data_IF_278288841306
#
_entry.id   IF_278288841306
#
_cell.length_a   1.000
_cell.length_b   1.000
_cell.length_c   1.000
_cell.angle_alpha   90.00
_cell.angle_beta   90.00
_cell.angle_gamma   90.00
#
_symmetry.space_group_name_H-M   'P 1'
#
loop_
_entity.id
_entity.type
_entity.pdbx_description
1 polymer ?
#
# COMPACT_ATOMS: atom_id res chain seq x y z
N UNK A 1 0.95 3.89 -5.42
CA UNK A 1 0.50 3.27 -4.89
C UNK A 1 -0.60 3.62 -4.28
N UNK A 2 -1.57 2.77 -4.36
CA UNK A 2 -3.34 3.12 -3.93
C UNK A 2 -3.87 2.55 -2.48
N UNK A 3 -4.29 3.77 -1.46
CA UNK A 3 -4.91 3.61 -0.19
C UNK A 3 -6.45 3.26 -0.07
N UNK A 4 -6.66 2.39 0.25
CA UNK A 4 -8.46 2.52 0.67
C UNK A 4 -9.17 3.87 1.01
N UNK A 5 -9.75 4.10 -0.24
CA UNK A 5 -10.73 5.47 0.76
C UNK A 5 -12.16 4.99 1.30
N UNK A 6 -12.28 6.25 1.88
CA UNK A 6 -13.74 6.39 2.79
C UNK A 6 -14.99 5.60 2.12
N UNK A 7 -15.69 5.25 3.20
CA UNK A 7 -15.86 5.53 4.57
C UNK A 7 -15.00 4.88 5.17
N UNK A 8 -14.27 3.51 4.59
CA UNK A 8 -13.19 2.81 4.86
C UNK A 8 -11.63 3.33 5.56
N UNK A 9 -11.04 2.93 6.23
CA UNK A 9 -9.98 3.70 7.08
C UNK A 9 -8.66 2.50 6.40
N UNK A 10 -7.67 2.70 5.92
CA UNK A 10 -6.30 2.19 5.22
C UNK A 10 -5.75 2.03 6.45
N UNK A 11 -4.86 0.84 6.83
CA UNK A 11 -4.55 0.56 7.40
C UNK A 11 -2.66 0.52 6.86
N UNK A 12 -1.77 1.07 7.70
CA UNK A 12 -0.55 0.85 7.70
C UNK A 12 0.49 0.26 8.95
N UNK A 13 1.17 -0.47 8.30
CA UNK A 13 1.77 -1.55 9.11
C UNK A 13 3.27 -1.97 8.86
N UNK A 14 4.19 -2.21 9.77
CA UNK A 14 5.28 -2.89 9.74
C UNK A 14 6.00 -3.69 10.75
N UNK A 15 6.82 -4.30 10.67
CA UNK A 15 8.06 -4.81 11.19
C UNK A 15 9.19 -3.90 12.21
N UNK A 16 9.47 -4.50 13.37
CA UNK A 16 10.50 -3.98 14.32
C UNK A 16 10.66 -4.82 15.53
N UNK A 17 12.38 -5.17 15.79
CA UNK A 17 12.63 -6.32 16.28
C UNK A 17 12.58 -5.21 18.08
N UNK A 18 12.27 -4.23 18.15
CA UNK A 18 12.47 -3.50 20.14
C UNK A 18 10.79 -3.35 20.41
N UNK A 19 10.41 -3.99 20.64
CA UNK A 19 8.90 -3.86 21.57
C UNK A 19 9.08 -2.84 22.26
N UNK A 20 8.09 -1.92 22.43
CA UNK A 20 7.65 -0.55 23.04
C UNK A 20 8.46 0.15 21.99
N UNK A 21 9.46 0.48 21.60
CA UNK A 21 9.77 1.67 20.76
C UNK A 21 8.72 2.06 20.14
N UNK A 22 8.77 3.66 19.90
CA UNK A 22 7.33 4.63 19.47
C UNK A 22 7.79 4.37 18.13
N UNK A 23 6.59 4.43 17.28
CA UNK A 23 6.62 4.89 15.63
C UNK A 23 5.58 5.90 15.35
N UNK A 24 6.27 6.83 14.51
CA UNK A 24 5.29 8.22 14.42
C UNK A 24 5.60 8.17 12.95
N UNK A 25 3.94 8.72 12.76
CA UNK A 25 3.59 8.90 10.62
C UNK A 25 3.11 10.07 10.71
N UNK A 26 3.63 11.28 9.81
CA UNK A 26 3.21 12.05 9.18
C UNK A 26 2.63 11.82 7.92
N UNK A 27 1.89 12.30 7.67
CA UNK A 27 0.68 12.38 6.42
C UNK A 27 0.25 13.71 6.31
N UNK A 28 1.00 14.05 4.76
CA UNK A 28 0.91 15.53 3.89
C UNK A 28 0.24 15.08 2.79
N UNK A 29 -0.99 15.79 2.76
CA UNK A 29 -1.98 16.21 1.28
C UNK A 29 -0.91 16.90 0.43
N UNK A 30 -1.07 16.33 -1.29
CA UNK A 30 -0.43 16.87 -2.03
C UNK A 30 -1.74 17.78 -2.83
N UNK A 31 -1.74 19.20 -3.00
CA UNK A 31 -0.60 20.07 -2.58
C UNK A 31 -0.74 20.35 -1.08
N UNK A 32 0.40 20.68 -0.33
CA UNK A 32 0.76 20.62 1.27
C UNK A 32 -0.24 21.55 2.10
N UNK A 33 -1.13 21.42 2.30
CA UNK A 33 -2.47 21.83 2.58
C UNK A 33 -2.67 21.33 3.92
N UNK A 34 -2.74 20.31 4.53
CA UNK A 34 -2.98 19.60 5.37
C UNK A 34 -1.85 18.54 6.17
N UNK A 35 -1.54 18.66 7.35
CA UNK A 35 -0.83 17.40 8.19
C UNK A 35 -1.40 17.08 8.81
N UNK A 36 -1.38 15.54 8.85
CA UNK A 36 -1.92 14.42 10.22
C UNK A 36 -0.83 13.56 10.84
N UNK A 37 -0.53 13.84 11.85
CA UNK A 37 0.17 12.78 12.52
C UNK A 37 -0.28 12.14 13.18
N UNK A 38 0.44 10.75 13.23
CA UNK A 38 0.08 9.67 14.10
C UNK A 38 0.82 8.77 15.09
N UNK A 39 0.96 8.40 16.11
CA UNK A 39 1.58 7.67 17.11
C UNK A 39 1.45 6.30 17.24
N UNK A 40 1.74 5.36 17.33
CA UNK A 40 1.79 4.12 17.70
C UNK A 40 3.25 3.44 18.58
N UNK A 41 3.37 2.16 18.78
CA UNK A 41 4.50 1.16 19.29
C UNK A 41 4.45 0.28 18.94
N UNK A 42 5.66 -0.33 18.54
CA UNK A 42 5.94 -1.76 18.73
C UNK A 42 5.92 -2.82 19.57
N UNK A 43 4.55 -3.54 19.43
CA UNK A 43 3.71 -4.53 20.13
C UNK A 43 3.96 -6.29 19.67
N UNK A 44 4.48 -6.81 20.49
CA UNK A 44 4.56 -8.42 19.91
C UNK A 44 2.98 -8.59 19.55
N UNK A 45 3.58 -9.34 17.90
CA UNK A 45 2.61 -10.15 17.10
C UNK A 45 2.59 -11.46 16.61
N UNK A 46 2.43 -12.32 17.65
CA UNK A 46 3.05 -13.75 17.71
C UNK A 46 4.74 -14.09 18.12
N UNK A 47 5.97 -14.21 16.82
CA UNK A 47 6.83 -14.36 17.20
C UNK A 47 7.85 -13.25 16.66
N UNK A 48 6.95 -12.13 16.01
CA UNK A 48 7.50 -10.69 15.40
C UNK A 48 7.16 -9.52 16.41
N UNK A 49 7.87 -8.52 16.38
CA UNK A 49 7.76 -7.30 16.86
C UNK A 49 6.89 -6.92 15.85
N UNK A 50 5.71 -6.26 15.65
CA UNK A 50 4.74 -5.49 14.93
C UNK A 50 3.97 -3.97 15.18
N UNK A 51 3.99 -3.10 14.18
CA UNK A 51 2.99 -1.88 14.41
C UNK A 51 2.23 -1.23 13.45
N UNK A 52 1.01 -0.83 13.60
CA UNK A 52 0.52 -0.16 12.72
C UNK A 52 -0.28 0.88 13.00
N UNK A 53 -0.09 1.63 11.99
CA UNK A 53 -1.35 2.48 11.93
C UNK A 53 -3.18 3.22 11.25
N UNK A 54 -3.73 2.70 11.75
CA UNK A 54 -5.47 3.33 11.27
C UNK A 54 -5.32 4.41 10.70
N UNK A 55 -5.47 5.31 9.70
CA UNK A 55 -5.52 6.01 9.61
C UNK A 55 -7.33 6.57 9.35
N UNK A 56 -6.98 8.12 9.41
CA UNK A 56 -8.68 8.78 9.16
C UNK A 56 -8.71 8.00 7.92
N UNK A 57 -10.13 8.33 7.77
CA UNK A 57 -10.92 8.25 6.25
C UNK A 57 -10.69 9.44 5.13
N UNK A 58 -10.09 9.08 4.49
CA UNK A 58 -9.62 10.17 2.97
C UNK A 58 -10.90 9.62 2.25
N UNK A 59 -11.23 10.92 1.09
CA UNK A 59 -11.46 10.32 0.43
C UNK A 59 -10.88 10.49 -1.10
N UNK A 60 -11.80 9.70 -2.08
CA UNK A 60 -11.23 9.18 -3.47
C UNK A 60 -10.38 10.98 -3.98
N UNK A 61 -8.97 10.55 -4.29
CA UNK A 61 -8.43 11.41 -5.20
C UNK A 61 -7.25 12.10 -4.22
N UNK A 62 -7.94 11.85 -3.02
CA UNK A 62 -6.67 12.64 -2.17
C UNK A 62 -5.42 11.89 -2.13
N UNK A 63 -4.47 12.91 -2.65
CA UNK A 63 -2.77 12.57 -3.30
C UNK A 63 -2.17 12.73 -1.84
N UNK A 64 -1.24 12.22 -1.18
CA UNK A 64 -0.68 12.20 -0.08
C UNK A 64 0.92 11.55 -0.14
N UNK A 65 1.96 12.29 0.68
CA UNK A 65 3.23 11.73 0.65
C UNK A 65 2.95 11.51 2.73
N UNK A 66 3.68 10.53 2.78
CA UNK A 66 4.16 9.51 4.22
C UNK A 66 5.08 9.45 4.74
N UNK A 67 5.98 10.26 5.64
CA UNK A 67 6.88 9.93 6.46
C UNK A 67 6.47 9.07 7.71
N UNK A 68 7.30 7.93 8.17
CA UNK A 68 7.45 6.93 9.15
C UNK A 68 8.88 7.13 9.85
N UNK A 69 8.80 7.73 11.10
CA UNK A 69 10.01 7.44 11.81
C UNK A 69 10.23 6.94 12.93
N UNK A 70 11.16 5.57 13.12
CA UNK A 70 11.46 5.36 14.29
C UNK A 70 12.61 4.65 14.58
N UNK A 71 13.34 4.98 15.57
CA UNK A 71 14.72 4.76 16.03
C UNK A 71 15.49 5.22 15.72
N UNK A 72 15.44 6.53 15.05
CA UNK A 72 16.52 7.42 14.45
C UNK A 72 16.49 6.84 12.67
N UNK A 73 15.99 6.44 12.48
CA UNK A 73 15.31 5.91 10.85
C UNK A 73 14.16 6.39 10.24
N UNK A 74 14.01 6.77 9.33
CA UNK A 74 13.13 7.45 8.76
C UNK A 74 12.97 7.58 7.35
N UNK A 75 12.01 6.81 6.66
CA UNK A 75 11.18 6.16 6.04
C UNK A 75 10.20 7.29 5.25
N UNK A 76 9.74 7.35 3.77
CA UNK A 76 9.70 8.93 3.22
C UNK A 76 8.61 7.89 1.64
N UNK A 77 7.53 7.63 1.61
CA UNK A 77 6.34 7.45 0.15
C UNK A 77 6.09 8.63 -0.16
N UNK A 78 6.11 8.21 -1.34
CA UNK A 78 5.41 9.66 -2.10
C UNK A 78 4.50 9.04 -2.60
N UNK A 79 3.85 9.59 -3.50
CA UNK A 79 2.74 9.37 -5.01
C UNK A 79 1.70 8.41 -4.12
N UNK A 80 0.77 8.41 -3.27
CA UNK A 80 0.19 7.93 -2.24
C UNK A 80 -1.10 8.50 -3.06
N UNK A 81 -2.24 7.73 -3.18
CA UNK A 81 -3.44 8.21 -3.22
C UNK A 81 -4.66 7.33 -2.81
N UNK A 82 -5.60 7.88 -2.41
CA UNK A 82 -6.91 7.47 -1.98
C UNK A 82 -7.73 6.91 -2.60
N UNK A 83 -8.21 5.67 -2.97
CA UNK A 83 -9.47 5.12 -4.22
C UNK A 83 -9.72 3.75 -3.88
N UNK A 84 -9.82 3.16 -4.41
CA UNK A 84 -10.57 1.83 -4.90
C UNK A 84 -9.65 0.37 -4.81
N UNK A 85 -9.58 -0.11 -3.43
CA UNK A 85 -8.58 -1.00 -3.79
C UNK A 85 -9.36 -2.39 -4.13
N UNK A 86 -8.59 -3.44 -5.27
CA UNK A 86 -9.36 -4.40 -5.76
C UNK A 86 -8.32 -5.56 -5.43
N UNK A 87 -8.41 -6.62 -5.40
CA UNK A 87 -8.02 -8.15 -4.96
C UNK A 87 -8.18 -8.65 -6.44
N UNK A 88 -7.60 -8.68 -7.14
CA UNK A 88 -7.68 -9.45 -8.32
C UNK A 88 -6.89 -10.76 -8.23
N UNK A 89 -7.79 -12.01 -7.84
CA UNK A 89 -7.30 -13.10 -7.95
C UNK A 89 -8.23 -14.28 -8.33
N UNK A 90 -7.89 -15.51 -8.77
CA UNK A 90 -8.63 -16.82 -9.31
C UNK A 90 -7.81 -17.44 -9.88
N UNK A 91 -8.24 -18.06 -11.40
CA UNK A 91 -7.99 -19.12 -12.32
C UNK A 91 -6.49 -18.42 -12.52
N UNK A 92 -5.97 -19.06 -13.37
CA UNK A 92 -5.01 -18.92 -14.67
C UNK A 92 -4.58 -17.49 -15.41
N UNK A 93 -6.18 -17.96 -15.97
CA UNK A 93 -6.41 -17.03 -16.86
C UNK A 93 -6.57 -15.12 -16.60
N UNK A 94 -6.87 -14.97 -14.97
CA UNK A 94 -6.69 -13.53 -14.57
C UNK A 94 -5.49 -13.30 -14.15
N UNK A 95 -4.33 -13.61 -15.25
CA UNK A 95 -3.21 -13.19 -14.56
C UNK A 95 -2.84 -13.33 -15.88
N UNK A 96 -3.45 -12.77 -17.04
CA UNK A 96 -2.90 -12.48 -18.87
C UNK A 96 -3.35 -11.01 -18.15
N UNK A 97 -1.99 -10.46 -19.50
CA UNK A 97 -1.61 -8.80 -19.30
C UNK A 97 -2.42 -8.45 -20.57
N UNK A 98 -2.29 -7.27 -20.24
CA UNK A 98 -2.60 -6.58 -21.64
C UNK A 98 -2.50 -7.18 -23.11
N UNK A 99 -1.12 -7.43 -23.03
CA UNK A 99 -0.82 -8.07 -24.39
C UNK A 99 -1.36 -9.28 -24.97
N UNK A 100 -2.23 -9.92 -24.00
CA UNK A 100 -2.68 -11.42 -24.59
C UNK A 100 -4.34 -11.06 -25.10
N UNK A 101 -4.75 -9.69 -24.56
CA UNK A 101 -6.19 -9.99 -25.03
C UNK A 101 -6.08 -9.87 -26.73
N UNK A 102 -7.32 -9.49 -27.41
CA UNK A 102 -8.15 -9.26 -28.14
C UNK A 102 -8.14 -7.66 -28.18
N UNK A 103 -7.66 -7.08 -29.08
CA UNK A 103 -7.65 -5.39 -29.15
C UNK A 103 -6.58 -4.54 -28.35
N UNK A 104 -5.35 -5.38 -27.67
CA UNK A 104 -4.53 -5.01 -27.45
C UNK A 104 -3.89 -3.86 -27.18
N UNK A 105 -3.83 -3.22 -28.47
CA UNK A 105 -3.24 -1.71 -29.65
C UNK A 105 -4.31 -0.83 -28.77
N UNK A 106 -5.38 -1.04 -28.59
CA UNK A 106 -6.18 -0.17 -28.67
C UNK A 106 -6.25 0.45 -27.11
N UNK A 107 -6.30 -0.67 -26.25
CA UNK A 107 -6.12 -0.73 -24.77
C UNK A 107 -4.85 -0.31 -23.99
N UNK A 108 -3.73 -0.75 -24.72
CA UNK A 108 -2.84 0.37 -24.35
C UNK A 108 -2.61 1.59 -24.58
N UNK A 109 -3.14 2.01 -26.17
CA UNK A 109 -3.02 3.61 -26.60
C UNK A 109 -4.05 4.20 -25.43
N UNK A 110 -5.45 3.75 -25.47
CA UNK A 110 -6.27 4.37 -24.17
C UNK A 110 -5.72 4.51 -22.55
N UNK A 111 -5.15 3.39 -22.09
CA UNK A 111 -4.65 3.49 -20.67
C UNK A 111 -3.93 4.24 -20.12
N UNK A 112 -3.74 5.83 -21.33
CA UNK A 112 -3.01 6.93 -20.95
C UNK A 112 -4.67 8.12 -20.30
N UNK A 113 -5.71 7.32 -20.77
CA UNK A 113 -7.05 8.19 -20.13
C UNK A 113 -6.65 7.57 -18.69
N UNK A 114 -6.25 7.26 -17.83
CA UNK A 114 -6.58 6.10 -16.70
C UNK A 114 -5.35 6.20 -15.35
N UNK A 115 -4.97 7.61 -15.81
CA UNK A 115 -3.48 7.95 -14.70
C UNK A 115 -3.39 7.92 -13.47
N UNK A 116 -4.97 7.15 -12.86
CA UNK A 116 -4.36 6.70 -11.32
C UNK A 116 -4.82 5.56 -10.82
N UNK A 117 -5.07 4.57 -12.46
CA UNK A 117 -4.81 3.15 -11.92
C UNK A 117 -3.47 2.62 -11.87
N UNK A 118 -3.42 1.66 -11.19
CA UNK A 118 -1.90 1.25 -9.86
C UNK A 118 -2.04 -0.34 -10.30
N UNK A 119 -1.42 -0.79 -11.02
CA UNK A 119 -1.43 -2.50 -10.73
C UNK A 119 -0.14 -2.87 -9.63
N UNK A 120 -0.27 -3.84 -9.09
CA UNK A 120 0.66 -4.61 -8.15
C UNK A 120 0.49 -5.52 -8.43
N UNK A 121 1.73 -6.35 -8.98
CA UNK A 121 1.81 -7.88 -8.16
C UNK A 121 3.05 -8.67 -7.54
N UNK A 122 2.51 -9.80 -7.36
CA UNK A 122 2.66 -10.33 -6.19
C UNK A 122 3.67 -11.69 -6.80
N UNK A 123 5.00 -12.17 -6.15
CA UNK A 123 5.69 -13.52 -7.12
C UNK A 123 4.70 -14.51 -6.81
N UNK A 124 4.40 -15.86 -7.39
CA UNK A 124 3.76 -16.82 -7.23
C UNK A 124 4.49 -17.72 -5.94
N UNK A 125 4.53 -17.20 -4.41
CA UNK A 125 5.25 -17.76 -3.94
C UNK A 125 3.65 -18.94 -2.60
N UNK A 126 4.07 -19.89 -2.85
CA UNK A 126 3.36 -20.83 -1.87
C UNK A 126 3.90 -21.07 -0.63
N UNK A 127 3.21 -20.92 0.59
CA UNK A 127 3.19 -21.25 1.67
C UNK A 127 2.23 -22.09 2.45
N UNK A 128 3.22 -23.47 3.06
CA UNK A 128 2.42 -24.25 3.66
C UNK A 128 1.38 -23.74 5.17
N UNK A 129 2.02 -22.24 5.69
CA UNK A 129 1.20 -21.48 6.72
C UNK A 129 1.28 -20.16 6.39
N UNK A 130 0.32 -19.82 7.01
CA UNK A 130 0.06 -17.82 6.85
C UNK A 130 2.07 -17.11 6.97
N UNK A 131 2.07 -16.43 6.33
CA UNK A 131 3.17 -15.28 6.28
C UNK A 131 2.85 -14.29 7.17
N UNK A 132 3.43 -13.40 8.13
CA UNK A 132 3.22 -12.47 8.03
C UNK A 132 3.48 -10.65 6.70
N UNK A 133 4.25 -11.70 6.18
CA UNK A 133 4.46 -10.29 5.27
C UNK A 133 4.28 -11.04 3.53
N UNK A 134 4.45 -10.38 2.88
CA UNK A 134 4.67 -10.40 1.37
C UNK A 134 5.84 -10.32 1.11
N UNK A 135 6.33 -12.11 0.41
CA UNK A 135 7.88 -12.63 0.19
C UNK A 135 8.38 -11.31 -0.95
N UNK A 136 7.39 -11.36 -1.64
CA UNK A 136 8.36 -10.84 -2.86
C UNK A 136 7.29 -10.18 -3.92
N UNK A 137 7.50 -8.75 -4.13
CA UNK A 137 6.94 -7.58 -4.78
C UNK A 137 7.07 -8.41 -6.60
N UNK A 138 6.46 -8.25 -7.43
CA UNK A 138 7.01 -8.57 -8.87
C UNK A 138 6.60 -7.08 -9.24
N UNK A 139 6.91 -6.21 -9.55
CA UNK A 139 7.68 -4.98 -10.48
C UNK A 139 6.75 -5.76 -11.66
N UNK A 140 6.44 -5.00 -12.24
CA UNK A 140 5.79 -5.44 -13.86
C UNK A 140 7.11 -5.03 -14.88
#
# INVERSE_FOLDING_TARGET
MVLQRAPEKANIYGFSPTIGQKVTLQLVTVPATRTYSYETAVHQDGSVGAWNFVLDPFAAGVTVSIRVDSGGESHNISDVIFGDVWICSGQSNMQMTVFQIDGADEEIADAHNYPNVRVMTFNMYHSPTPLHDIIKVQEP
#
